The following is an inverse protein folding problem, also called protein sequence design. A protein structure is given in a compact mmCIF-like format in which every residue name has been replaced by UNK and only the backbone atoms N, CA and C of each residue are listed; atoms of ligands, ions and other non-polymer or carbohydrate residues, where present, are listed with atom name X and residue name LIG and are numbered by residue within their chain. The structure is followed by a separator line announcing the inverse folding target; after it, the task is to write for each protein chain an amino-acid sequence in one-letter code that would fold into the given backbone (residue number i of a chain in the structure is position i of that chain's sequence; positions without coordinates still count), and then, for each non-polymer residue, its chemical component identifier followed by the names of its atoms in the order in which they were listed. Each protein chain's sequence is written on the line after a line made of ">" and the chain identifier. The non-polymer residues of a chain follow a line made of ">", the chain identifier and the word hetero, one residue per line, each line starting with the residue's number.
data_IF_091740329407
#
_entry.id   IF_091740329407
#
_cell.length_a   1.000
_cell.length_b   1.000
_cell.length_c   1.000
_cell.angle_alpha   90.00
_cell.angle_beta   90.00
_cell.angle_gamma   90.00
#
_symmetry.space_group_name_H-M   'P 1'
#
loop_
_entity.id
_entity.type
_entity.pdbx_description
1 polymer ?
2 polymer ?
3 non-polymer ?
4 water ?
#
# COMPACT_ATOMS: atom_id res chain seq x y z
N UNK A 1 -7.18 2.29 -21.88
CA UNK A 1 -8.01 1.31 -22.66
C UNK A 1 -7.50 -0.16 -22.68
N UNK A 2 -6.19 -0.40 -22.73
CA UNK A 2 -5.67 -1.77 -22.50
C UNK A 2 -5.71 -2.07 -21.01
N UNK A 3 -5.52 -3.33 -20.60
CA UNK A 3 -5.63 -3.70 -19.18
C UNK A 3 -4.46 -3.17 -18.39
N UNK A 4 -3.31 -3.03 -19.03
CA UNK A 4 -2.17 -2.44 -18.35
C UNK A 4 -2.44 -0.94 -18.13
N UNK A 5 -3.04 -0.28 -19.11
CA UNK A 5 -3.33 1.15 -18.96
C UNK A 5 -4.37 1.38 -17.84
N UNK A 6 -5.37 0.50 -17.80
CA UNK A 6 -6.29 0.42 -16.67
C UNK A 6 -5.60 0.23 -15.34
N UNK A 7 -4.57 -0.61 -15.32
CA UNK A 7 -3.80 -0.84 -14.10
C UNK A 7 -3.08 0.44 -13.66
N UNK A 8 -2.50 1.15 -14.63
CA UNK A 8 -1.82 2.43 -14.34
C UNK A 8 -2.79 3.47 -13.77
N UNK A 9 -4.00 3.58 -14.34
CA UNK A 9 -4.95 4.56 -13.80
C UNK A 9 -5.40 4.17 -12.38
N UNK A 10 -5.65 2.88 -12.16
CA UNK A 10 -6.05 2.34 -10.83
C UNK A 10 -5.03 2.70 -9.76
N UNK A 11 -3.75 2.52 -10.08
CA UNK A 11 -2.69 2.82 -9.13
C UNK A 11 -2.77 4.26 -8.66
N UNK A 12 -2.83 5.17 -9.63
CA UNK A 12 -3.00 6.60 -9.38
C UNK A 12 -4.28 6.92 -8.58
N UNK A 13 -5.41 6.40 -9.06
CA UNK A 13 -6.73 6.70 -8.55
C UNK A 13 -6.83 6.28 -7.09
N UNK A 14 -6.37 5.08 -6.76
CA UNK A 14 -6.55 4.56 -5.41
C UNK A 14 -5.60 5.27 -4.44
N UNK A 15 -4.34 5.49 -4.83
CA UNK A 15 -3.44 6.25 -3.97
C UNK A 15 -4.02 7.60 -3.56
N UNK A 16 -4.57 8.34 -4.51
CA UNK A 16 -5.10 9.66 -4.21
C UNK A 16 -6.42 9.65 -3.42
N UNK A 17 -7.26 8.66 -3.67
CA UNK A 17 -8.44 8.42 -2.84
C UNK A 17 -8.07 8.39 -1.37
N UNK A 18 -7.01 7.66 -1.04
CA UNK A 18 -6.59 7.54 0.34
C UNK A 18 -5.67 8.69 0.79
N UNK A 19 -4.77 9.14 -0.08
CA UNK A 19 -3.75 10.12 0.38
C UNK A 19 -4.40 11.46 0.67
N UNK A 20 -5.44 11.77 -0.09
CA UNK A 20 -6.11 13.04 0.05
C UNK A 20 -7.07 13.15 1.21
N UNK A 21 -7.24 12.08 1.99
CA UNK A 21 -8.24 12.12 3.08
C UNK A 21 -7.90 13.16 4.12
N UNK A 22 -6.62 13.23 4.50
CA UNK A 22 -6.21 14.09 5.60
C UNK A 22 -4.80 14.58 5.37
N UNK A 23 -4.44 15.66 6.06
CA UNK A 23 -3.10 16.21 6.01
C UNK A 23 -2.64 16.42 4.58
N UNK A 24 -1.36 16.12 4.36
CA UNK A 24 -0.75 16.19 3.04
C UNK A 24 -1.55 15.33 2.06
N UNK A 25 -2.08 15.95 1.02
CA UNK A 25 -2.94 15.24 0.08
C UNK A 25 -2.14 14.37 -0.87
N UNK A 26 -0.81 14.50 -0.81
CA UNK A 26 0.07 13.71 -1.67
C UNK A 26 0.81 12.59 -0.96
N UNK A 27 0.53 12.40 0.32
CA UNK A 27 1.14 11.32 1.07
C UNK A 27 0.05 10.64 1.89
N UNK A 28 0.26 9.34 2.11
CA UNK A 28 -0.56 8.53 3.00
C UNK A 28 0.02 8.59 4.41
N UNK A 29 -0.79 9.01 5.39
CA UNK A 29 -0.39 8.89 6.79
C UNK A 29 -0.79 7.49 7.23
N UNK A 30 -0.45 7.08 8.45
CA UNK A 30 -0.72 5.69 8.89
C UNK A 30 -2.18 5.24 8.73
N UNK A 31 -3.12 6.08 9.15
CA UNK A 31 -4.53 5.73 9.07
C UNK A 31 -5.01 5.58 7.63
N UNK A 32 -4.49 6.41 6.73
CA UNK A 32 -4.81 6.31 5.30
C UNK A 32 -4.24 5.03 4.67
N UNK A 33 -3.00 4.72 5.02
CA UNK A 33 -2.32 3.50 4.58
C UNK A 33 -3.07 2.27 5.08
N UNK A 34 -3.43 2.27 6.36
CA UNK A 34 -4.12 1.14 6.97
C UNK A 34 -5.46 0.83 6.24
N UNK A 35 -6.22 1.88 5.93
CA UNK A 35 -7.52 1.69 5.30
C UNK A 35 -7.39 1.27 3.86
N UNK A 36 -6.36 1.76 3.19
CA UNK A 36 -6.06 1.40 1.81
C UNK A 36 -5.86 -0.12 1.76
N UNK A 37 -4.96 -0.60 2.63
CA UNK A 37 -4.67 -2.03 2.78
C UNK A 37 -5.92 -2.85 3.10
N UNK A 38 -6.67 -2.42 4.12
CA UNK A 38 -7.80 -3.19 4.59
C UNK A 38 -8.94 -3.19 3.61
N UNK A 39 -9.10 -2.09 2.90
CA UNK A 39 -10.25 -1.93 2.01
C UNK A 39 -9.96 -2.43 0.61
N UNK A 40 -8.71 -2.29 0.19
CA UNK A 40 -8.35 -2.46 -1.23
C UNK A 40 -7.38 -3.61 -1.56
N UNK A 41 -6.77 -4.20 -0.52
CA UNK A 41 -5.80 -5.30 -0.66
C UNK A 41 -6.21 -6.54 0.16
N UNK A 42 -7.50 -6.70 0.44
CA UNK A 42 -7.97 -7.78 1.33
C UNK A 42 -7.78 -9.23 0.82
N UNK A 43 -7.61 -9.37 -0.49
CA UNK A 43 -7.29 -10.66 -1.09
C UNK A 43 -5.79 -10.99 -1.10
N UNK A 44 -4.93 -10.02 -0.85
CA UNK A 44 -3.47 -10.25 -0.89
C UNK A 44 -2.80 -10.13 0.48
N UNK A 45 -3.43 -9.40 1.40
CA UNK A 45 -2.83 -9.09 2.69
C UNK A 45 -3.87 -9.27 3.78
N UNK A 46 -3.43 -9.70 4.95
CA UNK A 46 -4.36 -9.93 6.05
C UNK A 46 -4.77 -8.57 6.58
N UNK A 47 -6.08 -8.42 6.81
CA UNK A 47 -6.62 -7.24 7.47
C UNK A 47 -5.74 -6.84 8.64
N UNK A 48 -5.40 -5.55 8.72
CA UNK A 48 -4.59 -5.03 9.82
C UNK A 48 -5.54 -4.71 10.96
N UNK A 49 -5.44 -5.46 12.06
CA UNK A 49 -6.32 -5.28 13.22
C UNK A 49 -5.57 -4.90 14.50
N UNK A 50 -4.28 -4.61 14.37
CA UNK A 50 -3.46 -4.26 15.51
C UNK A 50 -2.66 -3.04 15.15
N UNK A 51 -2.61 -2.08 16.06
CA UNK A 51 -1.80 -0.88 15.85
C UNK A 51 -0.38 -1.21 15.42
N UNK A 52 0.26 -2.19 16.05
CA UNK A 52 1.68 -2.40 15.75
C UNK A 52 1.96 -2.90 14.32
N UNK A 53 0.96 -3.48 13.66
CA UNK A 53 1.14 -3.90 12.27
C UNK A 53 1.12 -2.69 11.34
N UNK A 54 0.12 -1.81 11.49
CA UNK A 54 0.09 -0.46 10.90
C UNK A 54 1.47 0.24 11.03
N UNK A 55 2.00 0.25 12.25
CA UNK A 55 3.23 0.98 12.55
C UNK A 55 4.43 0.36 11.82
N UNK A 56 4.53 -0.97 11.88
CA UNK A 56 5.62 -1.69 11.21
C UNK A 56 5.57 -1.57 9.68
N UNK A 57 4.37 -1.62 9.11
CA UNK A 57 4.21 -1.45 7.66
C UNK A 57 4.69 -0.06 7.24
N UNK A 58 4.27 0.97 7.97
CA UNK A 58 4.71 2.32 7.64
C UNK A 58 6.21 2.45 7.80
N UNK A 59 6.77 1.86 8.85
CA UNK A 59 8.22 1.91 9.10
C UNK A 59 8.98 1.31 7.90
N UNK A 60 8.45 0.21 7.38
CA UNK A 60 9.02 -0.47 6.21
C UNK A 60 8.90 0.37 4.93
N UNK A 61 7.71 0.90 4.65
CA UNK A 61 7.48 1.65 3.40
C UNK A 61 8.04 3.07 3.38
N UNK A 62 8.17 3.67 4.57
CA UNK A 62 8.68 5.04 4.74
C UNK A 62 10.19 5.19 4.51
N UNK A 63 10.58 5.08 3.25
CA UNK A 63 11.98 5.10 2.84
C UNK A 63 12.73 6.41 3.10
N UNK A 64 12.09 7.56 2.90
CA UNK A 64 12.81 8.83 3.15
C UNK A 64 12.68 9.31 4.60
N UNK A 65 11.93 8.56 5.42
CA UNK A 65 11.88 8.77 6.86
C UNK A 65 11.11 9.99 7.34
N UNK A 66 10.02 10.32 6.66
CA UNK A 66 9.23 11.49 7.00
C UNK A 66 7.88 11.15 7.66
N UNK A 67 7.68 9.88 7.99
CA UNK A 67 6.49 9.46 8.73
C UNK A 67 5.28 9.15 7.88
N UNK A 68 5.40 9.37 6.57
CA UNK A 68 4.29 9.14 5.63
C UNK A 68 4.77 8.35 4.41
N UNK A 69 3.79 7.85 3.67
CA UNK A 69 4.06 7.08 2.47
C UNK A 69 3.66 7.92 1.27
N UNK A 70 4.67 8.44 0.57
CA UNK A 70 4.43 9.18 -0.68
C UNK A 70 4.20 8.25 -1.88
N UNK A 71 3.98 8.83 -3.06
CA UNK A 71 3.63 8.01 -4.22
C UNK A 71 4.77 7.11 -4.70
N UNK A 72 6.01 7.59 -4.60
CA UNK A 72 7.17 6.76 -4.89
C UNK A 72 7.25 5.55 -3.96
N UNK A 73 7.06 5.78 -2.67
CA UNK A 73 7.07 4.71 -1.68
C UNK A 73 5.90 3.77 -1.86
N UNK A 74 4.76 4.33 -2.25
CA UNK A 74 3.61 3.50 -2.58
C UNK A 74 3.92 2.57 -3.74
N UNK A 75 4.57 3.07 -4.80
CA UNK A 75 4.86 2.20 -5.97
C UNK A 75 5.77 1.06 -5.58
N UNK A 76 6.76 1.36 -4.73
CA UNK A 76 7.63 0.34 -4.15
C UNK A 76 6.79 -0.72 -3.42
N UNK A 77 5.77 -0.29 -2.68
CA UNK A 77 4.88 -1.22 -1.97
C UNK A 77 4.16 -2.12 -2.97
N UNK A 78 3.63 -1.52 -4.03
CA UNK A 78 3.00 -2.26 -5.15
C UNK A 78 3.97 -3.25 -5.82
N UNK A 79 5.21 -2.82 -6.07
CA UNK A 79 6.25 -3.69 -6.62
C UNK A 79 6.44 -4.92 -5.73
N UNK A 80 6.45 -4.68 -4.42
CA UNK A 80 6.61 -5.73 -3.40
C UNK A 80 5.46 -6.73 -3.44
N UNK A 81 4.25 -6.20 -3.48
CA UNK A 81 3.06 -7.04 -3.60
C UNK A 81 3.10 -7.84 -4.87
N UNK A 82 3.36 -7.18 -6.00
CA UNK A 82 3.23 -7.81 -7.31
C UNK A 82 4.28 -8.92 -7.49
N UNK A 83 5.49 -8.64 -7.01
CA UNK A 83 6.57 -9.61 -6.99
C UNK A 83 6.13 -10.81 -6.15
N UNK A 84 5.62 -10.57 -4.95
CA UNK A 84 5.29 -11.69 -4.06
C UNK A 84 4.17 -12.57 -4.62
N UNK A 85 3.32 -11.98 -5.46
CA UNK A 85 2.20 -12.71 -6.09
C UNK A 85 2.51 -13.85 -7.07
N UNK A 86 3.62 -13.75 -7.80
CA UNK A 86 4.24 -14.95 -8.37
C UNK A 86 5.60 -14.87 -7.73
N UNK A 87 5.83 -15.58 -6.63
CA UNK A 87 5.34 -16.91 -6.31
C UNK A 87 4.50 -16.86 -5.02
N UNK A 88 3.27 -17.38 -4.98
CA UNK A 88 2.68 -18.37 -5.88
C UNK A 88 2.61 -18.13 -7.38
N UNK A 89 3.23 -19.05 -8.12
CA UNK A 89 2.96 -19.40 -9.54
C UNK A 89 4.15 -19.19 -10.47
N UNK B 3 -5.09 -13.89 -2.69
CA UNK B 3 -4.01 -14.85 -2.29
C UNK B 3 -3.12 -14.22 -1.21
N UNK B 4 -3.21 -14.70 0.03
CA UNK B 4 -2.49 -14.05 1.12
C UNK B 4 -0.98 -14.20 0.97
N UNK B 5 -0.34 -13.05 0.89
CA UNK B 5 0.96 -12.85 0.25
C UNK B 5 1.92 -12.35 1.28
N UNK B 6 1.56 -12.63 2.53
CA UNK B 6 1.64 -11.69 3.63
C UNK B 6 2.83 -12.03 4.57
N UNK B 7 2.96 -11.50 5.81
CA UNK B 7 3.05 -10.08 6.15
C UNK B 7 4.53 -9.87 6.43
N UNK B 8 5.23 -10.96 6.78
CA UNK B 8 6.66 -10.92 7.10
C UNK B 8 7.47 -10.85 5.82
N UNK B 9 6.76 -10.91 4.70
CA UNK B 9 7.34 -11.26 3.41
C UNK B 9 8.07 -10.20 2.56
N UNK B 10 7.58 -8.97 2.28
CA UNK B 10 6.72 -8.00 3.04
C UNK B 10 7.44 -7.25 4.21
N UNK B 11 6.85 -7.28 5.41
CA UNK B 11 7.39 -6.69 6.66
C UNK B 11 6.53 -5.55 7.21
X LIG C 1 8.06 8.88 3.36
X LIG D 1 -2.76 12.34 3.51
#
# INVERSE_FOLDING_TARGET
>A
MSELEKAVVALIDVFHQYSGREGDKHKLKKSELKELINNELSHFLEEIKEQEVVDKVMETLDSDGDGECDFQEFMAFVAMITTACHEFFEHE
>B
TRTKIDWNKILS
>C hetero
1 CA CA
>D hetero
1 CA CA
#
